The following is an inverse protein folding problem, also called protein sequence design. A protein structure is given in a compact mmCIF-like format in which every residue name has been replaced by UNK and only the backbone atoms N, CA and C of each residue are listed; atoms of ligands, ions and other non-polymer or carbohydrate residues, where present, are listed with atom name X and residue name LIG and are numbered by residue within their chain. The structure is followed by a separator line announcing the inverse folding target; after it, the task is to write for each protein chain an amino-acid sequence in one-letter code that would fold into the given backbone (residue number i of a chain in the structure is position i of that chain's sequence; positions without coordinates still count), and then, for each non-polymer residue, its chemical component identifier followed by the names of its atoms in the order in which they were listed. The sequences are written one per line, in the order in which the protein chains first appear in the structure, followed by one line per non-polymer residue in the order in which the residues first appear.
data_IF_670975056919
#
_entry.id   IF_670975056919
#
_cell.length_a   1.000
_cell.length_b   1.000
_cell.length_c   1.000
_cell.angle_alpha   90.00
_cell.angle_beta   90.00
_cell.angle_gamma   90.00
#
_symmetry.space_group_name_H-M   'P 1'
#
loop_
_entity.id
_entity.type
_entity.pdbx_description
1 polymer ?
#
# COMPACT_ATOMS: atom_id res chain seq x y z
N UNK A 1 19.26 17.42 -8.54
CA UNK A 1 20.06 16.53 -7.52
C UNK A 1 19.98 18.35 -6.62
N UNK A 2 18.25 18.25 -5.83
CA UNK A 2 18.15 19.36 -4.86
C UNK A 2 18.21 18.64 -3.20
N UNK A 3 19.14 18.94 -2.66
CA UNK A 3 19.49 18.98 -1.43
C UNK A 3 18.66 19.13 -0.30
N UNK A 4 17.87 17.93 0.76
CA UNK A 4 17.08 18.31 1.70
C UNK A 4 17.32 19.69 2.73
N UNK A 5 17.25 20.88 2.33
CA UNK A 5 17.22 22.07 3.12
C UNK A 5 16.33 22.36 3.84
N UNK A 6 16.15 21.89 5.05
CA UNK A 6 14.95 22.07 5.93
C UNK A 6 14.58 20.63 6.87
N UNK A 7 15.37 20.37 7.36
CA UNK A 7 15.19 19.21 8.89
C UNK A 7 16.10 18.14 9.07
N UNK A 8 16.97 17.71 8.66
CA UNK A 8 18.10 17.46 8.61
C UNK A 8 18.49 17.12 10.50
N UNK A 9 18.62 18.33 11.08
CA UNK A 9 19.65 18.21 12.18
C UNK A 9 18.74 17.54 13.57
N UNK A 10 17.55 16.96 13.16
CA UNK A 10 16.13 16.43 14.58
C UNK A 10 16.57 15.51 14.57
N UNK A 11 16.45 14.44 13.40
CA UNK A 11 15.42 13.26 12.86
C UNK A 11 17.07 12.15 12.87
N UNK A 12 18.54 12.92 12.79
CA UNK A 12 19.77 11.42 12.79
C UNK A 12 20.27 10.74 14.46
N UNK A 13 19.09 11.61 15.13
CA UNK A 13 20.00 11.34 16.61
C UNK A 13 18.80 11.56 17.68
N UNK A 14 17.87 10.72 16.90
CA UNK A 14 16.68 9.98 18.23
C UNK A 14 17.99 8.84 18.76
N UNK A 15 18.50 9.29 20.12
CA UNK A 15 19.59 8.25 20.63
C UNK A 15 18.70 7.09 21.61
N UNK A 16 17.05 7.38 21.54
CA UNK A 16 16.63 6.32 21.83
C UNK A 16 16.42 4.94 21.15
N UNK A 17 16.60 3.74 22.07
CA UNK A 17 16.01 2.76 20.95
C UNK A 17 14.87 2.64 20.19
N UNK A 18 14.74 1.76 18.77
CA UNK A 18 13.84 1.60 17.94
C UNK A 18 12.70 1.23 18.18
N UNK A 19 11.73 1.46 18.67
CA UNK A 19 10.22 0.89 19.06
C UNK A 19 10.03 -0.38 18.34
N UNK A 20 9.32 -1.42 18.59
CA UNK A 20 9.13 -2.39 17.57
C UNK A 20 8.17 -2.20 16.80
N UNK A 21 7.89 -2.98 15.56
CA UNK A 21 6.54 -3.43 14.72
C UNK A 21 5.58 -3.22 15.55
N UNK A 22 4.33 -2.22 15.18
CA UNK A 22 2.95 -1.96 15.78
C UNK A 22 2.55 -3.19 15.28
N UNK A 23 1.97 -4.16 15.96
CA UNK A 23 1.16 -5.36 16.11
C UNK A 23 -0.24 -4.88 15.19
N UNK A 24 -0.90 -5.56 14.95
CA UNK A 24 -2.60 -5.00 14.40
C UNK A 24 -3.66 -5.12 15.36
N UNK A 25 -4.26 -4.43 16.26
CA UNK A 25 -5.30 -4.49 16.87
C UNK A 25 -6.57 -3.70 16.24
N UNK A 26 -7.50 -4.52 16.28
CA UNK A 26 -8.45 -3.50 15.34
C UNK A 26 -9.89 -2.81 16.45
N UNK A 27 -10.63 -1.87 15.99
CA UNK A 27 -11.32 -1.46 16.55
C UNK A 27 -12.16 -1.74 17.50
N UNK A 28 -12.08 -1.32 18.93
CA UNK A 28 -12.92 -2.50 19.97
C UNK A 28 -13.55 -1.45 21.09
N UNK A 29 -13.75 0.23 20.48
CA UNK A 29 -14.32 0.85 21.55
C UNK A 29 -15.09 2.18 20.73
N UNK A 30 -15.77 3.15 21.16
CA UNK A 30 -16.69 4.33 20.80
C UNK A 30 -15.54 5.08 21.63
N UNK A 31 -14.38 6.09 21.15
CA UNK A 31 -13.64 6.86 21.78
C UNK A 31 -13.11 7.79 20.43
N UNK A 32 -14.03 8.88 19.88
CA UNK A 32 -14.14 9.87 18.89
C UNK A 32 -13.39 11.24 19.68
N UNK A 33 -12.35 11.07 20.56
CA UNK A 33 -11.71 12.24 20.04
C UNK A 33 -10.49 11.70 20.21
N UNK A 34 -9.69 12.77 19.63
CA UNK A 34 -8.29 12.52 18.67
C UNK A 34 -7.36 12.36 19.42
N UNK A 35 -6.57 11.69 19.40
CA UNK A 35 -5.32 11.28 20.39
C UNK A 35 -4.25 11.91 19.88
N UNK A 36 -3.60 12.21 20.90
CA UNK A 36 -2.63 13.62 20.93
C UNK A 36 -1.30 13.12 20.25
N UNK A 37 -0.82 11.70 20.10
CA UNK A 37 0.23 11.70 19.03
C UNK A 37 0.04 11.83 17.66
N UNK A 38 -1.65 11.53 16.98
CA UNK A 38 -2.40 11.71 16.42
C UNK A 38 -2.22 12.91 15.57
N UNK A 39 -2.69 13.71 16.54
CA UNK A 39 -3.12 15.21 16.24
C UNK A 39 -1.52 16.17 15.91
N UNK A 40 -0.37 15.44 16.90
CA UNK A 40 0.83 16.02 16.81
C UNK A 40 1.80 15.06 15.19
N UNK A 41 1.30 14.11 14.69
CA UNK A 41 1.38 13.68 13.33
C UNK A 41 0.94 14.79 12.52
N UNK A 42 -0.72 14.40 12.28
CA UNK A 42 -1.03 15.36 11.37
C UNK A 42 0.06 16.84 11.19
N UNK A 43 -0.10 17.62 12.50
CA UNK A 43 0.66 18.96 12.63
C UNK A 43 2.25 18.20 12.17
N UNK A 44 3.08 17.59 12.21
CA UNK A 44 3.92 17.09 11.40
C UNK A 44 4.48 16.98 9.95
N UNK A 45 3.14 16.26 10.00
CA UNK A 45 3.29 15.96 7.84
C UNK A 45 2.45 17.46 7.39
N UNK A 46 1.06 18.25 8.06
CA UNK A 46 1.11 19.19 7.24
C UNK A 46 1.89 20.43 7.05
N UNK A 47 2.76 20.89 8.49
CA UNK A 47 4.09 21.58 8.33
C UNK A 47 4.70 21.63 7.44
N UNK A 48 5.08 20.45 7.41
CA UNK A 48 6.33 20.04 6.05
C UNK A 48 5.43 19.99 4.52
N UNK A 49 4.23 19.91 4.32
CA UNK A 49 3.86 20.11 3.33
C UNK A 49 2.30 20.81 3.11
N UNK A 50 2.71 21.80 2.86
CA UNK A 50 2.09 23.05 3.07
C UNK A 50 1.44 22.59 1.43
N UNK A 51 -0.20 23.15 1.77
CA UNK A 51 -1.29 23.48 0.80
C UNK A 51 -1.60 21.77 0.49
N UNK A 52 -1.34 21.02 1.24
CA UNK A 52 -2.39 19.62 1.60
C UNK A 52 -3.21 19.55 2.56
N UNK A 53 -4.19 18.87 2.66
CA UNK A 53 -5.31 18.76 3.40
C UNK A 53 -5.64 18.16 4.71
N UNK A 54 -6.03 18.40 5.53
CA UNK A 54 -6.80 17.41 6.78
C UNK A 54 -7.95 17.29 6.04
N UNK A 55 -8.05 15.56 6.49
CA UNK A 55 -9.94 15.03 5.98
C UNK A 55 -9.73 14.63 7.22
N UNK A 56 -9.38 14.82 8.38
CA UNK A 56 -10.12 14.38 9.73
C UNK A 56 -9.17 13.03 10.63
N UNK A 57 -9.50 13.07 11.99
CA UNK A 57 -8.85 11.91 12.88
C UNK A 57 -10.09 11.33 13.36
N UNK A 58 -11.15 12.26 13.83
CA UNK A 58 -12.64 11.44 14.30
C UNK A 58 -13.42 11.17 13.10
N UNK A 59 -14.23 10.07 13.93
CA UNK A 59 -15.63 9.89 12.70
C UNK A 59 -16.53 9.62 14.21
N UNK A 60 -18.03 9.95 13.89
CA UNK A 60 -18.93 9.67 14.92
C UNK A 60 -18.90 8.08 14.90
N UNK A 61 -19.64 7.28 15.76
CA UNK A 61 -19.46 5.75 15.82
C UNK A 61 -20.53 5.37 15.59
N UNK A 62 -20.31 4.75 14.27
CA UNK A 62 -21.45 3.84 13.72
C UNK A 62 -21.71 2.21 13.62
N UNK A 63 -22.41 1.59 14.48
CA UNK A 63 -22.80 0.25 14.29
C UNK A 63 -22.22 -0.57 13.20
N UNK A 64 -21.67 -1.78 13.22
CA UNK A 64 -21.85 -2.30 11.75
C UNK A 64 -20.15 -2.06 11.21
N UNK A 65 -19.78 -1.01 11.78
CA UNK A 65 -18.08 -0.71 10.49
C UNK A 65 -17.05 -1.01 11.80
N UNK A 66 -15.97 -1.13 11.50
CA UNK A 66 -14.46 -1.33 12.28
C UNK A 66 -14.00 -0.17 11.65
N UNK A 67 -13.86 0.81 12.23
CA UNK A 67 -12.72 2.21 12.01
C UNK A 67 -11.80 2.43 13.26
N UNK A 68 -10.84 2.71 13.30
CA UNK A 68 -9.68 3.38 13.59
C UNK A 68 -10.14 5.10 13.61
N UNK A 69 -10.85 5.40 13.41
CA UNK A 69 -11.38 6.61 13.41
C UNK A 69 -12.08 6.50 14.67
N UNK A 70 -12.99 5.73 14.94
CA UNK A 70 -13.77 5.83 16.13
C UNK A 70 -13.05 5.52 17.39
N UNK A 71 -11.65 5.49 17.65
CA UNK A 71 -11.43 5.67 18.75
C UNK A 71 -10.28 6.96 18.50
N UNK A 72 -10.27 7.52 17.36
CA UNK A 72 -9.38 8.66 17.43
C UNK A 72 -7.69 8.70 17.09
N UNK A 73 -8.04 7.16 16.46
CA UNK A 73 -6.16 6.40 16.57
C UNK A 73 -5.69 6.15 14.79
N UNK A 74 -6.65 7.46 14.15
CA UNK A 74 -6.39 6.69 12.50
C UNK A 74 -6.71 8.86 11.81
N UNK A 75 -5.72 8.94 10.96
CA UNK A 75 -5.90 10.16 10.01
C UNK A 75 -5.83 9.96 8.50
N UNK A 76 -7.06 10.83 8.01
CA UNK A 76 -6.86 10.66 6.54
C UNK A 76 -5.99 11.92 5.87
N UNK A 77 -5.18 12.06 5.39
CA UNK A 77 -4.18 12.70 4.98
C UNK A 77 -4.93 13.35 3.19
N UNK A 78 -5.18 14.15 2.76
CA UNK A 78 -6.09 14.67 2.01
C UNK A 78 -4.50 14.89 0.75
N UNK A 79 -3.99 13.83 -0.06
CA UNK A 79 -3.47 13.69 -1.41
C UNK A 79 -3.46 12.91 -2.27
N UNK A 80 -4.03 13.50 -3.38
CA UNK A 80 -4.87 12.45 -4.44
C UNK A 80 -3.53 11.82 -4.91
N UNK A 81 -3.93 10.35 -5.74
CA UNK A 81 -2.72 9.79 -6.21
C UNK A 81 -2.98 9.67 -7.81
N UNK A 82 -4.11 10.60 -8.27
CA UNK A 82 -4.25 11.23 -9.85
C UNK A 82 -3.22 12.52 -9.98
N UNK A 83 -3.13 13.24 -9.19
CA UNK A 83 -2.86 14.45 -9.08
C UNK A 83 -1.12 14.81 -9.27
N UNK A 84 -0.10 14.33 -10.05
CA UNK A 84 1.07 14.45 -10.14
C UNK A 84 1.73 15.17 -8.88
N UNK A 85 1.00 16.16 -8.63
CA UNK A 85 1.83 17.52 -7.45
C UNK A 85 1.39 16.60 -5.88
N UNK A 86 0.16 16.28 -6.20
CA UNK A 86 0.10 15.64 -4.81
C UNK A 86 0.64 14.07 -4.58
N UNK A 87 0.43 13.10 -5.38
CA UNK A 87 1.34 12.09 -5.52
C UNK A 87 2.51 12.30 -5.01
N UNK A 88 3.32 13.30 -5.85
CA UNK A 88 4.68 13.14 -5.69
C UNK A 88 5.32 13.32 -3.97
N UNK A 89 4.53 14.41 -3.07
CA UNK A 89 4.27 14.40 -1.99
C UNK A 89 4.21 13.51 -0.94
N UNK A 90 3.02 12.34 -1.49
CA UNK A 90 2.98 11.59 -0.80
C UNK A 90 3.71 10.51 -1.33
N UNK A 91 4.32 10.03 -2.16
CA UNK A 91 5.57 9.39 -2.30
C UNK A 91 6.65 9.84 -1.80
N UNK A 92 7.03 11.16 -1.71
CA UNK A 92 8.16 11.48 -0.86
C UNK A 92 7.90 11.63 0.92
N UNK A 93 7.19 11.43 1.37
CA UNK A 93 6.72 11.28 2.83
C UNK A 93 6.66 9.42 3.32
N UNK A 94 6.44 8.55 2.21
CA UNK A 94 6.15 7.26 2.69
C UNK A 94 7.06 6.65 2.27
N UNK A 95 8.20 7.04 0.85
CA UNK A 95 9.66 7.06 1.49
C UNK A 95 10.16 7.49 2.37
N UNK A 96 10.30 8.29 3.00
CA UNK A 96 10.69 8.89 4.07
C UNK A 96 10.40 7.93 5.44
N UNK A 97 8.83 8.41 5.47
CA UNK A 97 8.39 7.07 6.40
C UNK A 97 8.86 5.50 6.65
N UNK A 98 9.03 4.57 5.46
CA UNK A 98 8.91 3.46 5.23
C UNK A 98 10.83 3.17 5.02
N UNK A 99 11.73 4.35 4.48
CA UNK A 99 12.99 4.26 4.55
C UNK A 99 13.39 2.90 5.81
N UNK A 100 14.57 2.23 5.81
CA UNK A 100 15.50 1.94 6.54
C UNK A 100 16.46 2.62 7.06
N UNK A 101 16.56 2.75 8.29
CA UNK A 101 17.67 3.50 9.29
C UNK A 101 19.12 2.97 9.01
N UNK A 102 20.17 3.73 9.19
CA UNK A 102 21.42 3.66 9.08
C UNK A 102 22.01 2.02 9.94
N UNK A 103 21.36 1.49 10.55
CA UNK A 103 21.64 0.47 11.05
C UNK A 103 21.40 -0.72 10.75
N UNK A 104 20.26 -0.46 9.56
CA UNK A 104 19.27 -1.92 9.08
C UNK A 104 17.73 -1.88 9.04
N UNK A 105 17.28 -1.11 9.99
CA UNK A 105 15.55 -0.91 10.40
C UNK A 105 14.67 -1.04 9.51
N UNK A 106 14.60 -1.98 9.00
CA UNK A 106 13.11 -1.54 8.16
C UNK A 106 12.46 -0.55 8.74
N UNK A 107 11.48 0.03 7.69
CA UNK A 107 10.04 1.28 8.15
C UNK A 107 10.55 2.14 9.30
N UNK A 108 12.06 2.21 9.76
CA UNK A 108 12.25 2.94 10.73
C UNK A 108 11.44 3.76 11.42
N UNK A 109 11.11 5.23 10.79
CA UNK A 109 10.25 6.10 10.86
C UNK A 109 8.60 5.84 11.32
N UNK A 110 8.37 4.56 10.51
CA UNK A 110 6.88 4.09 10.84
C UNK A 110 6.86 3.20 12.66
N UNK A 111 8.21 2.82 12.52
CA UNK A 111 8.12 2.10 13.96
C UNK A 111 8.28 3.37 14.91
N UNK A 112 9.13 4.09 15.03
CA UNK A 112 9.30 5.22 15.96
C UNK A 112 8.11 6.33 15.94
N UNK A 113 7.00 6.64 15.18
CA UNK A 113 5.82 7.49 15.13
C UNK A 113 4.60 6.35 15.62
N UNK A 114 4.84 4.61 15.47
CA UNK A 114 3.97 4.26 15.84
C UNK A 114 2.53 3.80 15.02
N UNK A 115 2.74 4.03 13.68
CA UNK A 115 2.40 3.86 12.14
C UNK A 115 1.92 2.41 12.44
N UNK A 116 0.94 1.52 12.21
CA UNK A 116 -0.10 0.50 12.54
C UNK A 116 0.41 -0.22 11.21
N UNK A 117 -0.65 0.51 9.91
CA UNK A 117 -0.81 0.27 9.07
C UNK A 117 -0.91 1.50 7.78
N UNK A 118 -0.92 1.73 6.73
CA UNK A 118 -1.13 2.94 5.90
C UNK A 118 -1.72 2.03 4.60
N UNK A 119 -3.24 3.01 4.34
CA UNK A 119 -3.52 2.20 2.95
C UNK A 119 -3.90 3.60 1.97
N UNK A 120 -3.36 3.51 0.83
CA UNK A 120 -3.13 4.34 -0.47
C UNK A 120 -3.28 3.69 -1.83
N UNK A 121 -3.95 4.70 -2.54
CA UNK A 121 -4.25 3.87 -3.85
C UNK A 121 -4.52 2.71 -4.08
N UNK A 122 -5.85 1.82 -3.53
CA UNK A 122 -6.12 0.57 -3.61
C UNK A 122 -4.72 -0.58 -2.93
N UNK A 123 -3.90 0.17 -2.31
CA UNK A 123 -2.83 -0.55 -1.65
C UNK A 123 -3.03 -0.38 -0.15
N UNK A 124 -2.63 -1.67 0.81
CA UNK A 124 -1.93 -1.40 1.65
C UNK A 124 -0.63 -2.06 2.37
N UNK A 125 -0.53 -1.32 3.23
CA UNK A 125 1.28 -1.39 3.85
C UNK A 125 0.67 -1.66 5.21
N UNK A 126 1.38 -2.72 5.97
CA UNK A 126 1.25 -3.06 7.51
C UNK A 126 2.18 -3.61 8.11
N UNK A 127 2.44 -2.96 9.49
CA UNK A 127 3.56 -2.98 10.18
C UNK A 127 4.20 -4.50 10.74
N UNK A 128 2.61 -5.06 10.72
CA UNK A 128 2.65 -6.51 11.66
C UNK A 128 3.09 -7.33 10.17
N UNK A 129 3.39 -7.07 8.85
CA UNK A 129 3.14 -7.66 8.02
C UNK A 129 3.99 -6.88 6.86
N UNK A 130 5.24 -6.92 8.15
CA UNK A 130 6.05 -5.73 7.40
C UNK A 130 7.06 -6.82 6.14
N UNK A 131 7.22 -7.74 6.06
CA UNK A 131 7.54 -8.72 4.76
C UNK A 131 7.00 -8.66 4.01
N UNK A 132 5.55 -8.55 4.01
CA UNK A 132 4.87 -8.77 2.53
C UNK A 132 5.05 -7.67 1.66
N UNK A 133 5.54 -5.69 2.08
CA UNK A 133 5.38 -4.89 1.51
C UNK A 133 3.55 -4.16 1.63
N UNK A 134 3.47 -3.73 0.48
CA UNK A 134 2.47 -3.28 -0.47
C UNK A 134 1.97 -4.21 -1.14
N UNK A 135 0.77 -4.40 -0.55
CA UNK A 135 -0.83 -5.48 -1.02
C UNK A 135 -1.51 -5.22 -1.46
N UNK A 136 -2.29 -6.09 -2.48
CA UNK A 136 -3.72 -4.94 -3.17
C UNK A 136 -4.52 -4.88 -1.86
N UNK A 137 -5.75 -3.45 -1.62
CA UNK A 137 -6.57 -3.13 -0.76
C UNK A 137 -7.64 -3.22 -1.90
N UNK A 138 -9.02 -4.19 -1.24
CA UNK A 138 -10.13 -4.50 -2.14
C UNK A 138 -11.02 -3.56 -0.82
N UNK A 139 -11.15 -2.76 0.23
CA UNK A 139 -12.05 -2.38 0.97
C UNK A 139 -12.87 -1.51 -0.04
N UNK A 140 -14.01 -1.24 0.81
CA UNK A 140 -15.24 -0.29 -0.21
C UNK A 140 -14.66 1.13 -0.47
N UNK A 141 -13.53 1.94 0.53
CA UNK A 141 -13.12 3.25 0.10
C UNK A 141 -11.59 2.97 -1.04
N UNK A 142 -11.29 3.53 -2.08
CA UNK A 142 -10.37 2.87 -2.84
C UNK A 142 -9.09 3.76 -2.86
N UNK A 143 -9.21 4.85 -1.57
CA UNK A 143 -8.27 5.80 -1.09
C UNK A 143 -7.37 6.58 -2.13
N UNK A 144 -7.91 7.28 -3.12
CA UNK A 144 -7.39 7.62 -4.37
C UNK A 144 -7.10 9.11 -4.00
N UNK A 145 -7.93 9.63 -3.39
CA UNK A 145 -7.64 11.07 -3.36
C UNK A 145 -7.45 11.25 -1.77
N UNK A 146 -6.59 10.55 -0.90
CA UNK A 146 -6.48 10.75 0.53
C UNK A 146 -5.39 9.00 1.01
N UNK A 147 -4.57 9.47 1.47
CA UNK A 147 -3.67 8.28 2.18
C UNK A 147 -4.37 8.45 3.67
N UNK A 148 -4.71 7.23 4.42
CA UNK A 148 -5.28 6.47 5.25
C UNK A 148 -3.93 6.08 6.53
N UNK A 149 -3.73 6.92 7.41
CA UNK A 149 -2.96 6.49 8.31
C UNK A 149 -3.89 5.63 10.00
N UNK A 150 -3.29 4.36 10.36
CA UNK A 150 -3.86 3.95 11.69
C UNK A 150 -2.27 3.78 12.71
N UNK A 151 -2.79 4.08 14.13
CA UNK A 151 -2.06 3.68 15.09
C UNK A 151 -1.40 2.78 15.71
N UNK A 152 -0.76 2.03 16.49
CA UNK A 152 -0.76 1.67 17.55
C UNK A 152 -1.49 2.55 18.42
N UNK A 153 -1.93 2.26 19.94
CA UNK A 153 -2.09 2.67 21.04
C UNK A 153 -0.93 3.53 21.62
N UNK A 154 0.36 2.84 21.29
CA UNK A 154 1.36 3.65 21.88
C UNK A 154 1.67 4.79 20.76
N UNK A 155 1.72 4.72 19.41
CA UNK A 155 1.99 5.54 18.10
C UNK A 155 0.45 6.69 18.94
N UNK A 156 -0.49 6.66 18.75
CA UNK A 156 -1.66 7.38 19.57
C UNK A 156 -1.74 8.21 20.35
N UNK A 157 -1.14 7.84 21.28
CA UNK A 157 -0.80 8.75 22.44
C UNK A 157 0.59 9.19 22.74
N UNK A 158 1.19 8.95 21.46
CA UNK A 158 2.51 9.90 21.94
C UNK A 158 3.87 9.18 22.94
N UNK A 159 3.59 8.32 22.48
CA UNK A 159 4.29 7.07 23.56
C UNK A 159 5.78 6.13 23.15
N UNK A 160 5.81 6.67 21.72
CA UNK A 160 6.62 5.49 21.01
C UNK A 160 8.05 6.84 20.76
N UNK A 161 9.20 6.41 20.52
CA UNK A 161 10.80 6.91 20.71
C UNK A 161 10.64 8.23 19.99
N UNK A 162 9.55 8.57 19.19
CA UNK A 162 9.59 9.51 18.05
C UNK A 162 8.95 11.06 19.11
N UNK A 163 8.09 10.48 19.70
CA UNK A 163 7.32 11.62 20.72
C UNK A 163 7.83 12.15 21.95
N UNK A 164 8.75 10.92 22.36
CA UNK A 164 9.37 11.31 23.63
C UNK A 164 10.79 11.97 23.30
N UNK A 165 11.55 12.15 21.94
CA UNK A 165 12.55 12.57 21.49
C UNK A 165 11.98 14.12 21.15
N UNK A 166 10.74 14.02 20.81
CA UNK A 166 10.18 15.24 20.57
C UNK A 166 9.20 16.10 21.67
N UNK A 167 9.37 15.75 22.94
CA UNK A 167 8.72 16.52 24.15
C UNK A 167 7.70 16.21 23.99
N UNK A 168 6.69 15.56 23.18
CA UNK A 168 5.45 15.49 23.69
C UNK A 168 4.23 15.42 24.62
N UNK A 169 4.00 16.58 25.44
CA UNK A 169 3.68 16.24 26.48
C UNK A 169 2.92 15.17 26.87
N UNK A 170 1.95 14.43 26.31
CA UNK A 170 1.40 13.48 26.52
C UNK A 170 2.31 12.10 26.97
N UNK A 171 3.82 12.28 26.56
CA UNK A 171 4.82 11.32 26.48
C UNK A 171 4.70 11.00 27.94
N UNK A 172 5.15 12.15 29.06
CA UNK A 172 4.98 12.12 30.41
C UNK A 172 4.06 11.17 30.91
N UNK A 173 3.17 11.08 30.25
CA UNK A 173 1.81 9.76 31.26
C UNK A 173 1.43 8.89 30.47
N UNK A 174 2.48 8.24 29.64
CA UNK A 174 2.11 6.75 28.91
C UNK A 174 1.80 5.64 29.50
N UNK A 175 2.84 5.36 30.55
CA UNK A 175 2.28 4.31 31.92
C UNK A 175 0.75 4.15 32.26
N UNK A 176 0.35 5.37 32.50
CA UNK A 176 -0.65 5.08 32.74
C UNK A 176 -1.82 5.72 31.99
N UNK A 177 -1.21 5.81 30.78
CA UNK A 177 -2.46 5.82 29.31
C UNK A 177 -2.30 4.94 28.95
N UNK A 178 -1.53 4.23 28.68
CA UNK A 178 -1.08 2.37 28.17
C UNK A 178 -1.90 1.55 29.31
N UNK A 179 -2.22 1.70 30.95
CA UNK A 179 -2.61 0.87 31.52
C UNK A 179 -4.27 1.38 31.48
N UNK A 180 -4.27 2.07 31.81
CA UNK A 180 -5.94 2.93 31.25
C UNK A 180 -6.37 1.97 30.06
N UNK A 181 -5.98 1.64 28.82
CA UNK A 181 -6.48 1.37 27.91
C UNK A 181 -6.30 -0.11 28.40
N UNK A 182 -5.20 -0.85 29.12
CA UNK A 182 -5.51 -1.97 29.09
C UNK A 182 -6.77 -2.45 29.86
N UNK A 183 -6.96 -1.75 31.30
CA UNK A 183 -7.84 -1.40 32.28
C UNK A 183 -9.43 -1.82 31.87
N UNK A 184 -9.48 -0.52 30.68
CA UNK A 184 -10.51 0.20 30.52
C UNK A 184 -11.54 -1.44 29.63
N UNK A 185 -11.09 -2.23 30.09
CA UNK A 185 -11.72 -3.37 29.31
C UNK A 185 -12.59 -2.96 27.58
N UNK A 186 -13.06 -3.90 26.71
CA UNK A 186 -13.09 -3.83 25.42
C UNK A 186 -14.57 -3.27 25.64
N UNK A 187 -15.48 -2.60 25.27
CA UNK A 187 -16.10 -2.19 24.51
C UNK A 187 -16.69 -3.24 23.12
N UNK A 188 -17.69 -4.16 23.13
CA UNK A 188 -18.41 -5.63 22.81
C UNK A 188 -17.32 -5.78 21.24
N UNK A 189 -17.28 -6.93 20.82
CA UNK A 189 -16.33 -7.16 19.71
C UNK A 189 -17.84 -6.69 18.53
N UNK A 190 -17.38 -5.97 17.65
CA UNK A 190 -17.80 -5.80 15.99
C UNK A 190 -19.10 -7.64 16.11
N UNK A 191 -20.33 -7.12 15.93
CA UNK A 191 -21.02 -8.36 15.07
C UNK A 191 -20.39 -9.34 14.32
N UNK A 192 -20.36 -10.61 13.91
CA UNK A 192 -19.52 -11.43 13.12
C UNK A 192 -19.59 -10.90 11.87
N UNK A 193 -19.03 -10.82 11.02
CA UNK A 193 -19.17 -10.65 9.67
C UNK A 193 -19.87 -11.32 8.60
N UNK A 194 -21.01 -10.67 8.17
CA UNK A 194 -22.21 -11.25 7.07
C UNK A 194 -21.39 -12.17 6.77
N UNK A 195 -22.29 -13.63 6.66
CA UNK A 195 -21.58 -14.96 6.16
C UNK A 195 -20.76 -14.65 4.74
N UNK A 196 -19.76 -14.80 4.28
CA UNK A 196 -18.66 -15.02 3.33
C UNK A 196 -20.00 -15.51 2.21
N UNK A 197 -20.63 -14.57 1.06
CA UNK A 197 -21.47 -15.14 -0.16
C UNK A 197 -20.83 -16.61 -0.58
N UNK A 198 -21.34 -17.56 -0.34
CA UNK A 198 -21.89 -18.96 -1.18
C UNK A 198 -20.60 -18.36 -2.57
N UNK A 199 -19.46 -19.55 -2.54
CA UNK A 199 -18.90 -19.71 -3.61
C UNK A 199 -20.52 -19.73 -4.74
N UNK A 200 -20.28 -18.91 -6.09
CA UNK A 200 -21.43 -19.07 -7.01
C UNK A 200 -20.75 -21.02 -7.52
N UNK A 201 -22.24 -21.22 -7.87
CA UNK A 201 -21.98 -22.90 -8.05
C UNK A 201 -21.12 -23.15 -8.94
N UNK A 202 -20.10 -24.20 -9.04
CA UNK A 202 -19.25 -24.44 -9.70
C UNK A 202 -20.14 -24.76 -11.23
N UNK A 203 -19.76 -23.74 -12.29
CA UNK A 203 -20.33 -23.93 -13.41
C UNK A 203 -20.32 -25.81 -13.86
N UNK A 204 -21.55 -26.00 -14.18
CA UNK A 204 -21.94 -27.62 -14.22
C UNK A 204 -20.91 -27.67 -15.74
N UNK A 205 -20.18 -29.08 -16.09
CA UNK A 205 -19.87 -29.66 -16.91
C UNK A 205 -20.13 -28.97 -18.01
N UNK A 206 -19.17 -28.26 -19.22
CA UNK A 206 -20.12 -27.79 -20.37
C UNK A 206 -20.26 -29.24 -20.78
N UNK A 207 -22.01 -29.03 -21.66
CA UNK A 207 -21.95 -30.56 -22.31
C UNK A 207 -21.22 -30.38 -23.36
N UNK A 208 -20.69 -31.77 -23.64
CA UNK A 208 -20.04 -32.06 -24.73
C UNK A 208 -20.76 -30.90 -26.00
N UNK A 209 -20.01 -30.23 -26.43
CA UNK A 209 -19.76 -29.18 -27.92
C UNK A 209 -20.35 -30.56 -28.88
N UNK A 210 -21.07 -30.20 -30.21
CA UNK A 210 -21.34 -31.38 -30.79
C UNK A 210 -20.04 -31.80 -31.44
N UNK A 211 -19.90 -32.80 -31.74
CA UNK A 211 -18.50 -33.62 -32.70
C UNK A 211 -17.68 -32.60 -33.31
N UNK A 212 -16.92 -32.22 -33.58
CA UNK A 212 -15.98 -31.94 -34.65
C UNK A 212 -15.96 -32.58 -35.81
N UNK A 213 -16.69 -31.90 -37.20
CA UNK A 213 -16.48 -32.55 -38.56
C UNK A 213 -15.39 -33.13 -38.63
N UNK A 214 -15.29 -34.54 -38.90
CA UNK A 214 -13.90 -35.22 -39.29
C UNK A 214 -13.41 -34.58 -40.66
N UNK A 215 -12.01 -34.45 -40.80
CA UNK A 215 -11.15 -33.79 -41.40
C UNK A 215 -11.42 -34.53 -42.59
N UNK A 216 -11.13 -34.02 -44.01
CA UNK A 216 -11.15 -34.65 -45.38
C UNK A 216 -10.09 -35.29 -45.38
N UNK A 217 -10.24 -36.89 -45.77
CA UNK A 217 -9.33 -37.75 -46.38
C UNK A 217 -8.61 -37.00 -47.13
N UNK A 218 -7.25 -37.62 -46.52
CA UNK A 218 -5.99 -37.36 -47.31
C UNK A 218 -6.48 -37.88 -49.08
N UNK A 219 -6.08 -37.07 -49.95
CA UNK A 219 -5.93 -37.65 -51.71
C UNK A 219 -4.84 -38.88 -51.24
N UNK A 220 -5.47 -40.01 -52.06
CA UNK A 220 -4.33 -41.01 -52.51
C UNK A 220 -3.08 -40.95 -53.58
N UNK A 221 -2.45 -41.02 -53.02
CA UNK A 221 -1.17 -40.87 -53.92
C UNK A 221 -1.46 -41.97 -55.32
N UNK A 222 -1.06 -41.25 -56.14
CA UNK A 222 -1.03 -41.94 -57.74
C UNK A 222 0.50 -42.52 -58.05
N UNK A 223 0.66 -44.05 -58.63
CA UNK A 223 1.99 -44.23 -58.74
C UNK A 223 2.86 -43.74 -59.77
N UNK A 224 3.67 -43.88 -59.59
CA UNK A 224 5.20 -43.25 -60.90
C UNK A 224 5.12 -43.52 -61.80
N UNK A 225 5.08 -42.76 -63.08
CA UNK A 225 5.68 -42.78 -64.34
C UNK A 225 7.49 -42.14 -64.62
N UNK A 226 8.03 -43.07 -65.07
CA UNK A 226 9.19 -42.67 -65.63
C UNK A 226 9.84 -41.61 -65.52
N UNK A 227 11.11 -41.45 -64.77
CA UNK A 227 12.16 -40.45 -65.56
C UNK A 227 13.01 -40.52 -67.09
N UNK A 228 13.35 -39.26 -67.83
CA UNK A 228 14.69 -38.96 -68.29
C UNK A 228 14.70 -37.57 -69.17
N UNK A 229 15.36 -36.93 -69.30
CA UNK A 229 16.49 -36.14 -68.77
C UNK A 229 16.74 -34.87 -69.18
N UNK A 230 17.94 -34.33 -68.31
CA UNK A 230 17.73 -32.57 -68.21
C UNK A 230 18.44 -31.63 -69.34
N UNK A 231 18.02 -30.30 -69.51
CA UNK A 231 19.24 -29.41 -69.62
C UNK A 231 19.35 -28.37 -69.25
N UNK A 232 20.38 -27.49 -68.69
CA UNK A 232 20.89 -26.71 -68.29
C UNK A 232 21.40 -25.12 -68.66
N UNK A 233 20.77 -23.73 -67.39
CA UNK A 233 21.73 -22.75 -67.33
C UNK A 233 20.76 -21.84 -68.27
N UNK A 234 21.16 -20.40 -67.98
CA UNK A 234 22.17 -19.99 -66.82
C UNK A 234 21.23 -18.70 -65.75
N UNK A 235 21.79 -18.06 -65.13
CA UNK A 235 22.11 -17.27 -64.11
C UNK A 235 22.04 -15.92 -64.83
N UNK A 236 21.31 -14.62 -64.07
CA UNK A 236 21.75 -12.96 -64.45
C UNK A 236 20.94 -12.76 -62.64
N UNK A 237 20.84 -11.75 -62.39
CA UNK A 237 22.33 -10.95 -61.96
C UNK A 237 21.63 -9.75 -60.98
N UNK A 238 22.68 -9.21 -59.83
CA UNK A 238 21.99 -8.69 -58.43
C UNK A 238 22.01 -7.01 -58.87
N UNK A 239 21.36 -6.41 -58.02
CA UNK A 239 20.80 -4.82 -57.83
C UNK A 239 21.51 -4.21 -57.56
N UNK A 240 21.76 -3.07 -57.62
CA UNK A 240 22.95 -2.25 -57.47
C UNK A 240 22.25 -1.12 -55.83
N UNK A 241 23.22 -0.65 -54.99
CA UNK A 241 23.14 0.32 -53.98
C UNK A 241 23.11 1.70 -54.22
N UNK A 242 22.12 2.45 -52.95
CA UNK A 242 22.20 3.58 -52.71
C UNK A 242 21.96 3.92 -51.02
N UNK A 243 22.17 4.98 -50.48
CA UNK A 243 23.57 6.08 -50.83
C UNK A 243 23.68 6.67 -49.23
N UNK A 244 24.60 7.05 -49.14
CA UNK A 244 24.70 7.86 -47.61
C UNK A 244 24.67 9.74 -47.64
N UNK A 245 25.40 9.85 -46.24
CA UNK A 245 24.16 10.88 -45.89
C UNK A 245 24.70 12.21 -46.36
N UNK A 246 23.58 13.13 -45.73
CA UNK A 246 24.13 14.40 -45.74
C UNK A 246 23.90 15.01 -43.99
N UNK A 247 24.99 16.24 -44.54
CA UNK A 247 25.17 17.12 -42.93
C UNK A 247 24.13 17.74 -42.27
#
# INVERSE_FOLDING_TARGET
MAMLVGGTAAFESIRLPIDGLATYVPQARCDARPKPGVVAFRKLVLDRYPGTRDLGIVRDCAPGLISEHYEGRAWDWGTRADIPREKAKAEEFLAWLLRPDNKGNQAAMARRLGVMYIIWNRRIWGSYRLAEGWRPYTGKEAHTDHIHFSFSWEGAFGCTTYWKAAHLPASNQCAHLLDLIASSGTVAPPPPPPPRPAPPPKAAPAKPGPPRPAPPKAPVKAAPAKTAPAKTAPAKAAPPPAGGPKR
#
